data_IF_997499364295
#
_entry.id   IF_997499364295
#
_cell.length_a   1.000
_cell.length_b   1.000
_cell.length_c   1.000
_cell.angle_alpha   90.00
_cell.angle_beta   90.00
_cell.angle_gamma   90.00
#
_symmetry.space_group_name_H-M   'P 1'
#
loop_
_entity.id
_entity.type
_entity.pdbx_description
1 polymer ?
#
# COMPACT_ATOMS: atom_id res chain seq x y z
N UNK A 1 -9.52 -20.90 -1.13
CA UNK A 1 -8.73 -19.62 -1.70
C UNK A 1 -7.49 -19.94 -2.14
N UNK A 2 -7.26 -19.58 -3.46
CA UNK A 2 -6.05 -20.02 -4.18
C UNK A 2 -5.12 -18.51 -3.89
N UNK A 3 -3.48 -18.98 -3.82
CA UNK A 3 -2.91 -17.95 -3.76
C UNK A 3 -1.82 -17.94 -5.11
N UNK A 4 -1.53 -17.05 -5.67
CA UNK A 4 -0.58 -16.44 -7.20
C UNK A 4 -0.07 -15.93 -5.90
N UNK A 5 1.53 -16.48 -5.60
CA UNK A 5 2.50 -15.99 -5.27
C UNK A 5 3.86 -16.09 -6.43
N UNK A 6 4.48 -14.69 -6.38
CA UNK A 6 5.87 -14.61 -6.98
C UNK A 6 7.04 -14.89 -5.89
N UNK A 7 6.54 -15.59 -4.65
CA UNK A 7 7.81 -16.03 -3.75
C UNK A 7 8.88 -17.00 -4.55
N UNK A 8 9.63 -16.92 -4.88
CA UNK A 8 11.26 -17.78 -5.69
C UNK A 8 12.20 -17.63 -5.28
N UNK A 9 12.93 -18.93 -4.92
CA UNK A 9 14.38 -18.74 -4.78
C UNK A 9 15.60 -18.26 -5.88
N UNK A 10 14.63 -17.57 -6.73
CA UNK A 10 15.75 -16.53 -7.43
C UNK A 10 15.61 -15.37 -7.27
N UNK A 11 14.73 -14.58 -5.96
CA UNK A 11 14.63 -13.39 -6.00
C UNK A 11 15.92 -12.72 -4.97
N UNK A 12 16.41 -11.81 -4.90
CA UNK A 12 17.69 -11.17 -4.43
C UNK A 12 16.98 -10.89 -3.42
N UNK A 13 17.79 -11.10 -1.94
CA UNK A 13 17.04 -11.19 -0.51
C UNK A 13 16.85 -9.40 -0.17
N UNK A 14 16.06 -9.60 0.01
CA UNK A 14 15.18 -8.03 1.00
C UNK A 14 14.14 -8.07 1.81
N UNK A 15 13.92 -7.05 2.24
CA UNK A 15 12.72 -7.06 3.08
C UNK A 15 11.57 -7.89 2.50
N UNK A 16 11.00 -7.54 1.50
CA UNK A 16 9.86 -7.72 0.93
C UNK A 16 10.12 -9.06 0.53
N UNK A 17 11.55 -9.59 -0.33
CA UNK A 17 11.41 -10.81 -0.53
C UNK A 17 11.42 -12.20 0.87
N UNK A 18 11.66 -11.53 1.93
CA UNK A 18 11.28 -12.20 3.20
C UNK A 18 9.89 -12.64 3.27
N UNK A 19 8.94 -11.15 3.40
CA UNK A 19 7.38 -10.83 3.76
C UNK A 19 6.84 -11.56 2.67
N UNK A 20 7.21 -12.03 1.48
CA UNK A 20 6.74 -12.75 0.33
C UNK A 20 7.11 -14.34 0.75
N UNK A 21 7.85 -14.55 1.10
CA UNK A 21 7.85 -15.93 2.01
C UNK A 21 7.12 -16.21 2.61
N UNK A 22 7.36 -15.49 4.36
CA UNK A 22 6.69 -15.78 4.84
C UNK A 22 5.32 -15.90 4.95
N UNK A 23 4.76 -15.18 4.07
CA UNK A 23 3.31 -14.81 4.01
C UNK A 23 3.00 -16.35 3.04
N UNK A 24 3.84 -16.22 1.56
CA UNK A 24 3.29 -17.66 0.97
C UNK A 24 3.52 -19.11 1.70
N UNK A 25 4.20 -18.90 2.98
CA UNK A 25 4.65 -19.91 3.59
C UNK A 25 3.65 -20.27 4.93
N UNK A 26 2.97 -19.27 5.17
CA UNK A 26 1.84 -18.77 5.97
C UNK A 26 0.41 -19.47 5.08
N UNK A 27 -0.01 -18.81 4.12
CA UNK A 27 -1.03 -19.42 3.31
C UNK A 27 -1.15 -20.81 2.77
N UNK A 28 0.21 -21.88 2.60
CA UNK A 28 0.22 -22.99 2.47
C UNK A 28 0.04 -23.83 3.86
N UNK A 29 0.52 -23.57 5.27
CA UNK A 29 0.21 -23.86 5.95
C UNK A 29 -1.39 -24.04 6.80
N UNK A 30 -2.44 -23.08 6.56
CA UNK A 30 -3.35 -22.80 6.61
C UNK A 30 -4.15 -23.34 5.69
N UNK A 31 -3.60 -24.05 5.06
CA UNK A 31 -4.26 -24.67 3.95
C UNK A 31 -4.59 -24.24 2.15
N UNK A 32 -4.14 -23.00 2.15
CA UNK A 32 -4.23 -22.41 1.01
C UNK A 32 -3.68 -23.64 -0.13
N UNK A 33 -4.46 -23.26 -1.77
CA UNK A 33 -4.07 -23.58 -2.93
C UNK A 33 -2.78 -22.71 -3.11
N UNK A 34 -1.98 -23.12 -3.17
CA UNK A 34 -0.56 -21.64 -3.41
C UNK A 34 -0.14 -22.37 -4.91
N UNK A 35 0.21 -21.19 -6.14
CA UNK A 35 0.79 -21.25 -7.25
C UNK A 35 1.97 -20.54 -7.74
N UNK A 36 2.73 -20.88 -8.10
CA UNK A 36 4.15 -19.75 -7.95
C UNK A 36 3.78 -19.08 -9.46
N UNK A 37 4.30 -17.80 -9.63
CA UNK A 37 4.20 -17.21 -10.55
C UNK A 37 5.16 -16.84 -11.19
N UNK A 38 5.87 -16.16 -12.26
CA UNK A 38 7.01 -15.18 -12.03
C UNK A 38 6.86 -14.03 -11.93
N UNK A 39 7.70 -13.14 -11.41
CA UNK A 39 7.36 -11.74 -10.86
C UNK A 39 7.96 -10.86 -12.25
N UNK A 40 8.07 -11.59 -13.84
CA UNK A 40 8.00 -10.89 -15.06
C UNK A 40 7.01 -11.99 -15.71
N UNK A 41 6.09 -11.54 -16.53
CA UNK A 41 5.27 -12.89 -17.21
C UNK A 41 6.26 -12.49 -18.54
N UNK A 42 6.52 -11.31 -18.73
CA UNK A 42 6.94 -11.64 -20.49
C UNK A 42 7.95 -12.69 -20.37
N UNK A 43 8.76 -13.01 -19.66
CA UNK A 43 9.62 -14.15 -19.73
C UNK A 43 9.03 -15.67 -20.37
N UNK A 44 7.57 -15.63 -20.17
CA UNK A 44 6.34 -16.21 -20.73
C UNK A 44 6.36 -15.59 -21.59
N UNK A 45 6.38 -14.60 -22.50
CA UNK A 45 5.74 -13.82 -23.54
C UNK A 45 4.15 -13.60 -23.33
N UNK A 46 3.31 -13.88 -22.31
CA UNK A 46 2.09 -13.61 -22.22
C UNK A 46 1.45 -13.94 -20.51
N UNK A 47 0.98 -13.08 -20.28
CA UNK A 47 0.20 -13.95 -18.76
C UNK A 47 -0.37 -15.26 -18.59
N UNK A 48 -0.73 -15.62 -19.72
CA UNK A 48 -1.57 -17.40 -19.91
C UNK A 48 -0.68 -17.94 -19.78
N UNK A 49 0.50 -17.96 -20.88
CA UNK A 49 1.32 -18.86 -20.41
C UNK A 49 2.09 -19.14 -18.95
N UNK A 50 2.43 -17.68 -18.36
CA UNK A 50 2.64 -18.01 -16.77
C UNK A 50 1.44 -18.61 -15.90
N UNK A 51 0.56 -18.53 -16.43
CA UNK A 51 -0.14 -19.22 -15.55
C UNK A 51 -0.60 -20.23 -16.57
N UNK A 52 0.20 -21.26 -17.58
CA UNK A 52 -0.24 -22.50 -17.97
C UNK A 52 -0.71 -23.69 -16.78
N UNK A 53 0.30 -23.31 -16.10
CA UNK A 53 0.52 -24.40 -15.05
C UNK A 53 -0.60 -24.88 -14.33
N UNK A 54 -1.08 -23.38 -13.83
CA UNK A 54 -2.79 -23.59 -12.94
C UNK A 54 -3.73 -24.28 -13.90
N UNK A 55 -4.57 -25.40 -12.95
CA UNK A 55 -5.89 -26.00 -13.60
C UNK A 55 -6.93 -24.86 -13.79
N UNK A 56 -7.61 -25.34 -14.37
CA UNK A 56 -8.86 -24.35 -14.67
C UNK A 56 -10.23 -24.80 -13.31
N UNK A 57 -10.54 -23.88 -12.52
CA UNK A 57 -11.81 -24.24 -11.31
C UNK A 57 -12.92 -23.64 -12.41
N UNK A 58 -14.07 -25.11 -11.60
CA UNK A 58 -15.17 -25.44 -12.88
C UNK A 58 -16.02 -24.37 -11.95
N UNK A 59 -15.81 -23.56 -10.10
CA UNK A 59 -16.24 -22.47 -9.68
C UNK A 59 -15.57 -21.50 -9.78
N UNK A 60 -15.99 -20.22 -9.52
CA UNK A 60 -15.16 -19.30 -9.66
C UNK A 60 -14.31 -19.57 -8.13
N UNK A 61 -12.95 -19.10 -7.62
CA UNK A 61 -12.65 -19.33 -6.37
C UNK A 61 -12.14 -17.82 -6.15
N UNK A 62 -12.19 -17.07 -5.01
CA UNK A 62 -11.45 -16.28 -4.45
C UNK A 62 -9.88 -16.59 -4.47
N UNK A 63 -8.89 -15.15 -5.26
CA UNK A 63 -8.14 -15.66 -5.35
C UNK A 63 -6.78 -14.11 -4.85
N UNK A 64 -5.58 -14.49 -3.84
CA UNK A 64 -4.94 -13.34 -4.03
C UNK A 64 -3.65 -13.49 -4.65
N UNK A 65 -3.45 -12.23 -4.92
CA UNK A 65 -1.88 -12.56 -5.62
C UNK A 65 -0.92 -11.76 -4.74
N UNK A 66 0.48 -12.76 -4.05
CA UNK A 66 1.11 -12.35 -3.08
C UNK A 66 2.23 -11.78 -4.06
N UNK A 67 2.68 -10.53 -4.20
CA UNK A 67 4.24 -10.17 -4.91
C UNK A 67 4.60 -8.65 -4.70
N UNK A 68 5.08 -8.06 -5.42
CA UNK A 68 5.39 -6.72 -5.83
C UNK A 68 4.24 -6.03 -6.33
N UNK A 69 4.18 -4.87 -6.09
CA UNK A 69 3.33 -3.85 -6.66
C UNK A 69 3.53 -3.92 -7.80
N UNK A 70 2.50 -4.19 -9.18
CA UNK A 70 2.79 -4.38 -10.29
C UNK A 70 2.51 -3.07 -10.83
N UNK A 71 2.85 -2.86 -12.46
CA UNK A 71 2.18 -1.92 -13.39
C UNK A 71 0.98 -2.08 -13.61
N UNK A 72 0.08 -1.57 -13.76
CA UNK A 72 -1.66 -1.62 -14.18
C UNK A 72 -1.44 -2.45 -15.30
N UNK A 73 -1.16 -2.33 -16.34
CA UNK A 73 -1.31 -3.31 -17.99
C UNK A 73 -0.57 -4.74 -17.60
N UNK A 74 0.10 -4.50 -16.11
CA UNK A 74 0.60 -6.19 -15.56
C UNK A 74 -0.46 -6.85 -14.81
N UNK A 75 -0.60 -6.23 -14.02
CA UNK A 75 -2.06 -6.51 -12.79
C UNK A 75 -3.17 -6.90 -14.15
N UNK A 76 -3.85 -6.17 -14.17
CA UNK A 76 -4.87 -6.25 -16.01
C UNK A 76 -4.41 -7.85 -16.94
N UNK A 77 -3.32 -8.14 -17.01
CA UNK A 77 -2.86 -9.03 -17.61
C UNK A 77 -3.10 -10.47 -16.90
N UNK A 78 -2.37 -10.73 -15.46
CA UNK A 78 -2.53 -11.46 -14.66
C UNK A 78 -3.99 -11.69 -14.40
N UNK A 79 -4.73 -10.74 -14.11
CA UNK A 79 -6.39 -10.59 -13.47
C UNK A 79 -7.14 -11.70 -14.68
N UNK A 80 -7.05 -10.79 -15.67
CA UNK A 80 -7.41 -11.49 -17.36
C UNK A 80 -7.58 -13.07 -17.06
N UNK A 81 -6.02 -13.43 -16.95
CA UNK A 81 -5.24 -15.06 -17.47
C UNK A 81 -6.15 -16.00 -15.99
N UNK A 82 -5.76 -15.01 -14.34
CA UNK A 82 -6.28 -15.81 -13.52
C UNK A 82 -8.07 -16.03 -13.96
N UNK A 83 -8.70 -14.95 -14.28
CA UNK A 83 -10.37 -15.43 -14.63
C UNK A 83 -10.36 -16.05 -15.32
N UNK A 84 -9.96 -16.42 -16.49
CA UNK A 84 -10.12 -17.48 -17.32
C UNK A 84 -9.67 -18.72 -16.59
N UNK A 85 -9.06 -19.27 -15.63
CA UNK A 85 -8.52 -20.61 -15.10
C UNK A 85 -10.13 -20.36 -13.59
N UNK A 86 -11.05 -19.50 -14.02
CA UNK A 86 -11.85 -19.34 -12.32
C UNK A 86 -11.11 -19.01 -11.38
N UNK A 87 -10.32 -17.92 -11.43
CA UNK A 87 -9.54 -17.48 -10.05
C UNK A 87 -9.70 -15.99 -10.04
N UNK A 88 -10.61 -15.55 -9.39
CA UNK A 88 -11.36 -14.59 -9.16
C UNK A 88 -10.43 -13.72 -8.31
N UNK A 89 -9.19 -12.48 -8.71
CA UNK A 89 -8.43 -11.38 -7.32
C UNK A 89 -9.08 -10.79 -6.87
N UNK A 90 -9.14 -10.46 -5.37
CA UNK A 90 -10.08 -10.06 -4.70
C UNK A 90 -10.74 -8.55 -4.74
N UNK A 91 -9.16 -7.48 -5.64
CA UNK A 91 -9.35 -6.37 -6.16
C UNK A 91 -9.27 -6.66 -7.82
N UNK A 92 -10.39 -6.17 -8.51
CA UNK A 92 -10.35 -5.61 -9.92
C UNK A 92 -8.92 -4.86 -10.54
N UNK A 93 -8.49 -4.54 -10.88
CA UNK A 93 -7.92 -3.83 -11.96
C UNK A 93 -7.79 -2.27 -11.54
N UNK A 94 -9.24 -1.87 -11.52
CA UNK A 94 -9.89 -0.59 -11.17
C UNK A 94 -9.99 -0.28 -9.76
N UNK A 95 -10.33 -1.42 -8.92
CA UNK A 95 -9.94 -1.14 -7.46
C UNK A 95 -8.29 -1.26 -7.26
N UNK A 96 -7.55 -2.27 -7.58
CA UNK A 96 -5.94 -1.98 -7.63
C UNK A 96 -5.38 -0.46 -7.53
N UNK A 97 -5.63 0.09 -8.70
CA UNK A 97 -5.31 1.12 -8.94
C UNK A 97 -5.72 2.27 -7.75
N UNK A 98 -7.10 2.19 -7.87
CA UNK A 98 -7.76 2.98 -6.97
C UNK A 98 -7.23 3.19 -5.59
N UNK A 99 -6.97 1.94 -5.04
CA UNK A 99 -6.25 2.06 -3.71
C UNK A 99 -5.18 1.99 -3.80
N UNK A 100 -4.38 2.63 -4.97
CA UNK A 100 -3.04 2.99 -4.91
C UNK A 100 -2.38 4.35 -5.35
N UNK A 101 -3.36 4.94 -6.36
CA UNK A 101 -3.19 5.96 -7.04
C UNK A 101 -3.83 7.20 -6.51
N UNK A 102 -2.87 7.87 -5.96
CA UNK A 102 -3.36 9.39 -5.64
C UNK A 102 -4.04 10.05 -5.92
N UNK A 103 -4.19 10.41 -7.68
CA UNK A 103 -5.53 11.09 -7.93
C UNK A 103 -6.75 10.63 -7.70
N UNK A 104 -6.46 9.20 -7.53
CA UNK A 104 -8.11 8.10 -7.73
C UNK A 104 -8.52 8.21 -6.40
N UNK A 105 -7.77 7.84 -5.15
CA UNK A 105 -8.09 7.87 -3.98
C UNK A 105 -8.10 9.03 -2.87
N UNK A 106 -7.41 10.07 -3.63
CA UNK A 106 -7.54 11.45 -2.72
C UNK A 106 -8.92 12.26 -2.72
N UNK A 107 -9.87 12.12 -3.62
CA UNK A 107 -10.64 12.96 -3.59
C UNK A 107 -11.82 12.05 -2.72
N UNK A 108 -11.46 10.88 -2.63
CA UNK A 108 -12.43 9.87 -1.78
C UNK A 108 -12.46 10.34 -0.32
N UNK A 109 -10.65 10.57 0.02
CA UNK A 109 -10.50 10.35 1.63
C UNK A 109 -10.35 12.30 2.04
N UNK A 110 -11.11 12.80 1.06
CA UNK A 110 -10.61 14.73 1.33
C UNK A 110 -11.07 14.48 2.98
N UNK A 111 -10.51 15.45 3.53
CA UNK A 111 -10.83 15.91 5.10
C UNK A 111 -10.37 14.74 6.05
N UNK A 112 -10.47 13.55 5.56
CA UNK A 112 -9.41 12.30 6.35
C UNK A 112 -7.96 12.25 6.08
N UNK A 113 -7.47 12.41 5.20
CA UNK A 113 -6.01 12.84 4.68
C UNK A 113 -5.46 13.74 4.84
N UNK A 114 -4.21 14.47 4.88
CA UNK A 114 -3.91 16.21 4.82
C UNK A 114 -4.02 16.55 3.73
N UNK A 115 -4.07 17.58 3.19
CA UNK A 115 -4.03 18.53 1.74
C UNK A 115 -3.15 18.28 1.37
N UNK A 116 -3.47 17.98 -0.43
CA UNK A 116 -2.24 17.77 -1.03
C UNK A 116 -2.80 18.22 -2.35
N UNK A 117 -1.51 18.64 -3.31
CA UNK A 117 -2.07 18.79 -4.84
C UNK A 117 -1.05 17.95 -5.24
N UNK A 118 -1.48 17.30 -7.07
CA UNK A 118 -0.52 16.72 -7.72
C UNK A 118 -0.27 17.92 -8.48
N UNK A 119 0.92 17.90 -8.86
CA UNK A 119 1.97 18.71 -9.89
C UNK A 119 2.63 17.97 -10.73
N UNK A 120 2.56 18.03 -12.29
CA UNK A 120 3.12 17.25 -13.51
C UNK A 120 4.63 18.10 -13.47
N UNK A 121 4.69 19.27 -13.09
CA UNK A 121 5.94 20.20 -13.33
C UNK A 121 6.41 21.11 -12.22
N UNK A 122 7.67 20.92 -12.53
CA UNK A 122 8.12 22.70 -11.72
C UNK A 122 7.98 23.55 -11.85
N UNK A 123 7.11 24.08 -12.96
CA UNK A 123 6.12 25.39 -13.09
C UNK A 123 5.27 25.32 -12.21
N UNK A 124 4.17 24.29 -11.69
CA UNK A 124 3.40 24.24 -11.00
C UNK A 124 3.62 24.50 -9.18
N UNK A 125 4.89 24.09 -9.20
CA UNK A 125 5.76 24.33 -7.54
C UNK A 125 4.85 25.70 -6.73
N UNK A 126 4.87 27.16 -7.31
CA UNK A 126 4.56 28.06 -7.16
C UNK A 126 3.18 28.27 -6.67
N UNK A 127 2.45 27.71 -7.24
CA UNK A 127 0.53 27.55 -7.13
C UNK A 127 0.82 26.68 -6.05
N UNK A 128 1.19 25.30 -5.92
CA UNK A 128 1.57 24.34 -4.88
C UNK A 128 2.01 24.62 -3.76
N UNK A 129 2.83 25.46 -3.56
CA UNK A 129 3.20 26.32 -2.51
C UNK A 129 2.39 27.28 -1.84
N UNK A 130 2.07 28.42 -2.19
CA UNK A 130 1.24 29.66 -1.80
C UNK A 130 -0.30 28.93 -1.37
N UNK A 131 -1.15 27.61 -2.09
CA UNK A 131 -1.72 26.83 -1.91
C UNK A 131 -1.74 26.07 -0.17
N UNK A 132 -0.83 25.44 -0.09
CA UNK A 132 -0.25 24.76 1.27
C UNK A 132 -0.13 25.14 2.61
N UNK A 133 0.78 26.35 1.69
CA UNK A 133 2.11 27.26 2.89
C UNK A 133 2.88 26.07 3.13
N UNK A 134 4.38 26.40 3.42
CA UNK A 134 5.66 25.85 3.68
C UNK A 134 4.98 25.87 5.37
N UNK A 135 6.23 24.21 5.90
CA UNK A 135 6.80 23.60 5.28
C UNK A 135 5.62 22.69 4.30
N UNK A 136 5.97 21.78 3.41
CA UNK A 136 5.55 21.00 2.68
C UNK A 136 6.35 19.53 2.55
N UNK A 137 5.30 18.44 2.62
CA UNK A 137 6.15 16.84 2.61
C UNK A 137 5.62 16.53 0.84
N UNK A 138 6.95 16.50 0.09
CA UNK A 138 6.41 15.87 -1.39
C UNK A 138 7.32 14.10 -1.87
N UNK A 139 6.55 13.67 -2.26
CA UNK A 139 6.86 12.54 -3.02
C UNK A 139 6.24 12.01 -4.22
N UNK A 140 6.97 11.17 -5.15
CA UNK A 140 5.91 10.81 -5.86
C UNK A 140 4.72 9.95 -6.00
N UNK A 141 4.48 9.64 -6.93
CA UNK A 141 2.96 9.25 -7.54
C UNK A 141 2.78 7.97 -6.17
N UNK A 142 3.99 6.81 -6.45
CA UNK A 142 3.72 5.77 -5.68
C UNK A 142 4.39 5.46 -4.21
N UNK A 143 5.76 6.17 -4.24
CA UNK A 143 6.58 5.73 -2.80
C UNK A 143 7.44 7.09 -2.79
N UNK A 144 7.74 7.34 -1.29
CA UNK A 144 8.37 8.57 -1.24
C UNK A 144 9.39 8.02 -0.56
N UNK A 145 10.36 8.98 -1.06
CA UNK A 145 12.28 8.20 -0.92
C UNK A 145 12.63 8.96 0.59
N UNK A 146 11.82 8.21 1.06
CA UNK A 146 11.78 8.52 2.93
C UNK A 146 13.28 8.42 3.09
N UNK A 147 14.08 7.06 2.78
CA UNK A 147 15.19 6.29 3.14
C UNK A 147 16.31 7.75 2.88
N UNK A 148 16.06 8.53 1.96
CA UNK A 148 17.45 9.46 1.52
C UNK A 148 17.20 10.55 2.29
N UNK A 149 16.09 10.85 3.37
CA UNK A 149 16.32 11.57 4.25
C UNK A 149 15.20 12.74 4.70
N UNK A 150 15.03 13.61 5.58
CA UNK A 150 13.82 14.26 5.64
C UNK A 150 14.01 15.48 4.59
N UNK A 151 15.55 16.09 4.16
CA UNK A 151 15.50 17.27 3.28
C UNK A 151 15.33 16.52 1.68
N UNK A 152 15.10 15.67 1.58
CA UNK A 152 14.50 14.59 0.02
C UNK A 152 13.02 14.85 -0.29
N UNK A 153 12.35 14.68 1.14
CA UNK A 153 11.02 15.02 1.18
C UNK A 153 10.26 15.95 1.68
N UNK A 154 10.98 16.90 2.21
CA UNK A 154 10.14 18.02 3.00
C UNK A 154 10.96 19.24 2.26
N UNK A 155 9.98 20.10 1.80
CA UNK A 155 10.21 21.22 1.41
C UNK A 155 10.34 22.70 2.44
N UNK A 156 11.24 23.62 2.65
CA UNK A 156 10.22 24.47 3.58
C UNK A 156 10.61 26.03 3.39
N UNK A 157 10.65 26.01 1.76
CA UNK A 157 10.68 27.21 1.22
C UNK A 157 10.25 26.81 -0.38
N UNK A 158 9.92 27.87 -1.55
CA UNK A 158 9.70 27.45 -2.93
C UNK A 158 11.23 26.78 -3.41
N UNK A 159 12.12 27.44 -3.41
CA UNK A 159 14.02 27.30 -3.80
C UNK A 159 14.19 25.05 -3.37
N UNK A 160 13.62 25.06 -2.12
CA UNK A 160 13.49 23.41 -1.37
C UNK A 160 12.63 23.02 -2.50
N UNK A 161 11.38 23.29 -2.88
CA UNK A 161 10.11 22.43 -3.32
C UNK A 161 10.72 22.40 -4.69
N UNK A 162 11.07 23.60 -5.75
CA UNK A 162 12.07 23.16 -6.95
C UNK A 162 12.77 22.62 -7.34
N UNK A 163 13.85 22.51 -5.94
CA UNK A 163 14.93 21.62 -6.14
C UNK A 163 14.33 19.80 -5.97
N UNK A 164 13.55 19.61 -4.66
CA UNK A 164 13.37 17.93 -4.30
C UNK A 164 12.46 18.02 -5.69
N UNK A 165 11.43 18.77 -6.35
CA UNK A 165 10.78 17.85 -7.62
C UNK A 165 11.77 17.86 -8.97
N UNK A 166 12.64 18.46 -9.12
CA UNK A 166 13.73 18.06 -10.17
C UNK A 166 14.08 17.00 -10.09
N UNK A 167 14.84 16.58 -8.69
CA UNK A 167 15.40 14.94 -8.73
C UNK A 167 13.84 14.14 -8.64
N UNK A 168 13.40 13.99 -7.82
CA UNK A 168 11.91 13.05 -7.47
C UNK A 168 11.24 12.66 -9.44
N UNK A 169 11.17 13.67 -10.20
CA UNK A 169 10.36 13.79 -12.26
C UNK A 169 11.39 12.88 -12.46
N UNK A 170 12.77 12.59 -12.00
CA UNK A 170 14.11 12.09 -12.64
C UNK A 170 13.73 10.28 -12.75
N UNK A 171 12.74 10.13 -11.27
CA UNK A 171 12.52 8.86 -10.98
C UNK A 171 11.03 7.89 -11.54
N UNK A 172 11.74 7.73 -12.90
CA UNK A 172 10.57 7.51 -13.42
C UNK A 172 9.15 6.39 -13.28
N UNK A 173 9.58 5.78 -12.28
CA UNK A 173 8.80 4.24 -11.54
C UNK A 173 8.14 5.24 -10.62
N UNK A 174 9.08 5.91 -9.71
CA UNK A 174 8.53 6.46 -8.14
C UNK A 174 7.02 7.36 -8.50
N UNK A 175 7.86 8.28 -9.58
CA UNK A 175 6.64 9.87 -10.04
C UNK A 175 5.86 9.34 -10.58
N UNK A 176 6.00 8.22 -11.81
CA UNK A 176 4.64 8.01 -13.00
C UNK A 176 4.79 9.51 -13.53
N UNK A 177 5.86 10.44 -13.86
CA UNK A 177 5.28 12.08 -14.31
C UNK A 177 4.42 12.63 -13.67
N UNK A 178 4.43 12.16 -12.21
CA UNK A 178 3.87 13.35 -10.86
C UNK A 178 4.44 13.12 -9.79
N UNK A 179 4.30 14.53 -9.20
CA UNK A 179 4.80 14.90 -7.69
C UNK A 179 3.49 15.15 -6.98
N UNK A 180 3.53 14.30 -5.51
CA UNK A 180 2.42 15.05 -4.65
C UNK A 180 3.14 15.69 -4.16
N UNK A 181 2.60 17.78 -3.56
CA UNK A 181 2.63 17.94 -2.64
C UNK A 181 1.98 17.95 -1.69
N UNK A 182 2.26 17.38 -0.36
CA UNK A 182 1.33 17.52 0.90
C UNK A 182 1.57 18.31 1.78
N UNK A 183 0.64 19.02 2.65
CA UNK A 183 0.74 19.95 3.65
C UNK A 183 1.29 18.96 4.59
N UNK A 184 2.26 19.81 5.25
CA UNK A 184 3.65 18.84 6.71
C UNK A 184 2.59 18.44 7.47
N UNK A 185 2.69 17.56 8.39
CA UNK A 185 1.57 17.18 9.90
C UNK A 185 3.02 16.69 10.51
N UNK A 186 2.78 17.10 11.30
CA UNK A 186 3.42 16.30 12.82
C UNK A 186 2.89 14.76 13.57
N UNK A 187 3.34 13.79 13.04
CA UNK A 187 2.71 12.82 13.91
C UNK A 187 3.89 12.74 15.01
N UNK A 188 3.07 12.18 16.36
CA UNK A 188 3.57 11.71 17.39
C UNK A 188 4.69 10.93 16.93
N UNK A 189 5.99 10.98 17.66
CA UNK A 189 6.79 9.88 17.79
C UNK A 189 8.09 10.06 18.65
N UNK A 190 8.62 8.87 19.28
CA UNK A 190 9.71 9.08 19.96
C UNK A 190 11.02 8.45 19.58
N UNK A 191 10.68 7.50 18.46
CA UNK A 191 11.86 7.30 17.57
C UNK A 191 12.29 8.02 16.31
N UNK A 192 13.64 7.84 16.02
CA UNK A 192 14.09 7.95 14.69
C UNK A 192 14.64 6.99 13.44
N UNK A 193 14.41 7.06 12.46
CA UNK A 193 14.70 5.92 11.89
C UNK A 193 16.15 6.42 11.60
N UNK A 194 17.11 4.96 11.01
CA UNK A 194 18.46 5.55 11.09
C UNK A 194 18.97 6.87 9.97
N UNK A 195 18.28 7.60 9.50
CA UNK A 195 18.50 8.82 8.67
C UNK A 195 17.81 10.06 9.10
N UNK A 196 17.55 9.92 10.20
CA UNK A 196 16.63 10.94 11.52
C UNK A 196 15.49 11.18 10.89
N UNK A 197 14.66 10.41 10.16
CA UNK A 197 13.30 10.27 9.91
C UNK A 197 11.98 10.12 11.04
N UNK A 198 11.47 11.63 11.58
CA UNK A 198 10.91 10.76 12.26
C UNK A 198 9.84 9.73 12.11
N UNK A 199 9.40 8.41 12.98
CA UNK A 199 9.39 6.99 12.58
C UNK A 199 7.56 7.66 13.55
N UNK A 200 6.80 8.42 12.99
CA UNK A 200 5.19 8.56 13.10
C UNK A 200 4.42 7.29 14.06
N UNK A 201 3.78 7.61 14.88
CA UNK A 201 2.86 6.50 15.55
C UNK A 201 1.63 6.37 14.65
N UNK A 202 2.19 5.48 13.62
CA UNK A 202 1.07 5.09 12.80
C UNK A 202 0.89 3.82 13.01
N UNK A 203 -0.60 3.28 12.38
CA UNK A 203 -0.71 1.58 12.75
C UNK A 203 -1.04 1.65 11.35
N UNK A 204 -1.56 0.04 10.48
CA UNK A 204 -1.74 -0.44 10.11
C UNK A 204 -2.94 -0.91 9.70
N UNK A 205 -4.02 -1.14 9.23
CA UNK A 205 -5.47 -1.33 9.40
C UNK A 205 -5.78 -2.54 8.15
N UNK A 206 -5.42 -3.92 7.63
CA UNK A 206 -6.07 -4.56 6.64
C UNK A 206 -7.44 -5.12 7.00
N UNK A 207 -8.30 -4.35 5.74
CA UNK A 207 -10.02 -4.45 5.57
C UNK A 207 -10.28 -5.64 4.35
N UNK A 208 -11.18 -6.20 4.50
CA UNK A 208 -11.87 -6.70 3.26
C UNK A 208 -13.34 -6.51 3.73
N UNK A 209 -14.15 -5.62 2.49
CA UNK A 209 -15.23 -5.44 1.90
C UNK A 209 -15.87 -4.84 3.62
N UNK A 210 -15.28 -3.55 3.67
CA UNK A 210 -15.31 -3.01 5.37
C UNK A 210 -14.99 -3.67 6.78
N UNK A 211 -14.71 -4.73 6.47
CA UNK A 211 -14.66 -5.64 7.83
C UNK A 211 -13.32 -5.74 8.08
N UNK A 212 -12.94 -5.02 9.42
CA UNK A 212 -11.12 -5.41 9.87
C UNK A 212 -10.73 -6.98 9.82
N UNK A 213 -9.47 -6.85 8.86
CA UNK A 213 -9.17 -8.53 9.24
C UNK A 213 -8.17 -8.31 10.47
N UNK A 214 -6.98 -7.63 10.03
CA UNK A 214 -6.12 -7.60 11.23
C UNK A 214 -5.76 -6.14 11.41
N UNK A 215 -4.76 -5.61 12.33
CA UNK A 215 -4.28 -4.62 12.28
C UNK A 215 -2.77 -5.03 13.13
N UNK A 216 -2.01 -3.44 12.69
CA UNK A 216 -0.55 -3.58 13.47
C UNK A 216 0.04 -2.77 13.52
N UNK A 217 1.23 -2.19 14.68
CA UNK A 217 2.32 -1.13 14.50
C UNK A 217 2.74 -1.20 13.19
N UNK A 218 2.99 0.06 12.40
CA UNK A 218 3.32 0.01 10.89
C UNK A 218 4.95 -0.66 11.26
N UNK A 219 5.57 0.31 12.42
CA UNK A 219 7.28 0.21 12.41
C UNK A 219 8.04 -0.77 12.91
N UNK A 220 8.73 -1.62 12.38
CA UNK A 220 9.44 -2.34 12.88
C UNK A 220 10.41 -2.51 14.33
N UNK A 221 10.40 -3.28 15.25
CA UNK A 221 11.00 -3.33 16.96
C UNK A 221 10.22 -2.92 17.52
N UNK A 222 10.91 -3.08 19.02
CA UNK A 222 9.90 -2.20 20.40
C UNK A 222 9.44 -0.71 20.29
N UNK A 223 8.47 -0.72 20.30
CA UNK A 223 8.11 0.98 20.69
C UNK A 223 7.33 0.84 21.23
N UNK A 224 7.14 1.75 22.18
CA UNK A 224 6.29 2.30 23.36
C UNK A 224 4.86 2.98 22.85
N UNK A 225 4.89 3.38 22.04
CA UNK A 225 3.55 4.10 21.03
C UNK A 225 3.36 2.78 20.20
N UNK A 226 3.62 1.43 20.30
CA UNK A 226 2.89 0.93 19.31
C UNK A 226 1.72 0.46 20.72
N UNK A 227 1.64 0.61 21.72
CA UNK A 227 0.04 0.29 22.41
C UNK A 227 -1.10 1.08 21.79
N UNK A 228 -2.28 0.69 21.80
CA UNK A 228 -3.01 1.25 21.93
C UNK A 228 -3.98 1.23 23.46
N UNK A 229 -4.54 2.21 23.85
CA UNK A 229 -5.87 2.02 24.64
C UNK A 229 -6.89 1.62 23.92
N UNK A 230 -7.99 0.95 24.34
CA UNK A 230 -9.58 0.97 23.88
C UNK A 230 -10.25 1.75 23.29
N UNK A 231 -9.61 3.05 23.42
CA UNK A 231 -10.64 4.37 22.76
C UNK A 231 -9.77 4.45 21.82
N UNK A 232 -8.50 4.34 21.45
CA UNK A 232 -7.60 4.49 20.64
C UNK A 232 -8.19 3.72 19.71
N UNK A 233 -7.92 1.99 19.70
CA UNK A 233 -8.19 1.04 19.17
C UNK A 233 -9.29 1.49 18.06
N UNK A 234 -10.63 1.82 19.04
CA UNK A 234 -11.64 2.22 18.20
C UNK A 234 -11.29 3.33 17.40
N UNK A 235 -10.65 4.40 17.65
CA UNK A 235 -10.57 5.67 17.11
C UNK A 235 -10.02 5.31 15.73
N UNK A 236 -8.41 3.94 15.86
CA UNK A 236 -8.39 3.92 14.60
C UNK A 236 -8.63 2.97 13.61
N UNK A 237 -9.52 2.43 14.22
CA UNK A 237 -10.07 1.09 13.59
C UNK A 237 -11.71 1.81 13.02
N UNK A 238 -12.36 2.90 13.44
CA UNK A 238 -13.40 2.92 12.74
C UNK A 238 -12.86 3.82 11.92
N UNK A 239 -11.65 4.78 12.12
CA UNK A 239 -11.63 5.58 11.27
C UNK A 239 -10.96 4.84 9.46
N UNK A 240 -10.36 4.01 9.68
CA UNK A 240 -10.00 2.58 8.84
C UNK A 240 -11.05 2.01 7.68
N UNK A 241 -12.14 2.03 8.80
CA UNK A 241 -13.72 1.25 8.45
C UNK A 241 -14.21 2.26 7.49
N UNK A 242 -14.59 4.15 7.87
CA UNK A 242 -14.55 4.83 7.12
C UNK A 242 -13.81 4.87 6.01
N UNK A 243 -12.45 5.26 6.06
CA UNK A 243 -11.37 4.99 4.63
C UNK A 243 -11.91 4.42 4.06
N UNK A 244 -12.08 3.14 4.33
CA UNK A 244 -12.45 2.03 3.55
C UNK A 244 -13.99 1.98 2.58
N UNK A 245 -15.39 2.81 3.93
CA UNK A 245 -15.92 2.71 2.96
C UNK A 245 -16.11 3.97 1.88
N UNK A 246 -15.23 4.53 1.61
CA UNK A 246 -14.84 5.94 0.78
C UNK A 246 -14.26 5.27 -0.30
N UNK A 247 -13.55 4.60 -0.56
CA UNK A 247 -12.76 4.10 -1.21
C UNK A 247 -13.27 3.26 -2.15
N UNK A 248 -14.56 2.32 -1.42
CA UNK A 248 -14.95 0.92 -2.15
C UNK A 248 -14.30 -0.12 -2.59
N UNK A 249 -12.87 -0.26 -2.26
CA UNK A 249 -11.85 -1.22 -2.53
C UNK A 249 -12.47 -2.18 -1.72
N UNK A 250 -12.82 -3.61 -2.20
CA UNK A 250 -12.97 -4.78 -1.29
C UNK A 250 -11.19 -5.17 -0.21
N UNK A 251 -10.50 -5.20 -1.34
CA UNK A 251 -9.05 -5.51 0.39
C UNK A 251 -7.83 -4.36 0.11
N UNK A 252 -7.66 -3.30 1.00
CA UNK A 252 -7.11 -2.47 1.22
C UNK A 252 -6.64 -2.33 2.28
N UNK A 253 -5.62 -1.86 2.54
CA UNK A 253 -4.84 -1.61 3.54
C UNK A 253 -4.74 0.42 3.63
N UNK A 254 -4.96 0.29 4.92
CA UNK A 254 -4.85 1.84 5.55
C UNK A 254 -4.11 1.83 6.49
N UNK A 255 -3.36 2.98 6.44
CA UNK A 255 -2.70 3.63 7.11
C UNK A 255 -3.14 4.67 8.44
N UNK A 256 -3.22 4.55 8.83
CA UNK A 256 -3.71 5.57 10.20
C UNK A 256 -2.60 6.06 11.25
N UNK A 257 -2.23 7.45 11.16
CA UNK A 257 -1.29 8.28 12.32
C UNK A 257 -2.31 9.13 13.12
N UNK A 258 -1.25 8.96 14.09
CA UNK A 258 -1.59 9.83 15.07
C UNK A 258 -0.73 11.21 14.91
N UNK A 259 -1.46 12.79 15.15
CA UNK A 259 -1.07 13.77 15.25
C UNK A 259 -0.39 13.99 16.22
N UNK A 260 0.54 15.04 16.79
CA UNK A 260 1.04 15.53 18.23
C UNK A 260 -0.36 16.04 19.03
N UNK A 261 -1.00 16.50 18.17
CA UNK A 261 -2.25 17.28 19.19
C UNK A 261 -3.26 16.04 20.05
N UNK A 262 -2.93 14.47 19.42
CA UNK A 262 -3.53 13.29 19.78
C UNK A 262 -4.88 12.79 18.80
N UNK A 263 -5.36 13.82 17.89
CA UNK A 263 -5.74 13.73 16.63
C UNK A 263 -5.41 12.31 15.52
N UNK A 264 -6.12 11.23 15.29
CA UNK A 264 -5.87 10.55 14.14
C UNK A 264 -6.63 10.46 12.96
N UNK A 265 -5.49 10.30 11.73
CA UNK A 265 -5.57 10.76 10.40
C UNK A 265 -5.51 9.78 9.35
N UNK A 266 -5.83 9.61 7.98
CA UNK A 266 -5.15 8.35 7.02
C UNK A 266 -3.65 9.14 6.32
N UNK A 267 -2.95 8.13 6.72
CA UNK A 267 -1.35 8.57 5.84
C UNK A 267 -1.66 8.49 4.34
N UNK A 268 -1.85 7.15 4.41
CA UNK A 268 -1.60 6.22 3.31
C UNK A 268 -2.89 5.28 2.85
N UNK A 269 -3.10 4.96 1.99
CA UNK A 269 -3.86 3.29 1.87
C UNK A 269 -3.11 2.60 0.65
N UNK A 270 -3.36 1.87 0.22
CA UNK A 270 -2.68 0.21 -0.26
C UNK A 270 -3.32 -0.91 -1.11
N UNK A 271 -3.40 -1.28 -2.21
CA UNK A 271 -4.14 -2.76 -2.57
C UNK A 271 -3.59 -3.55 -1.20
N UNK A 272 -4.13 -4.37 -0.68
CA UNK A 272 -3.31 -5.02 0.59
C UNK A 272 -2.91 -6.41 0.03
N UNK A 273 -3.34 -6.52 -1.08
CA UNK A 273 -2.41 -7.69 -1.95
C UNK A 273 -0.91 -7.41 -1.71
N UNK A 274 -0.35 -6.21 -1.70
CA UNK A 274 0.95 -6.06 -2.33
C UNK A 274 1.54 -4.62 -0.59
N UNK A 275 0.34 -4.26 0.10
CA UNK A 275 1.26 -3.86 0.89
C UNK A 275 2.28 -4.64 2.12
N UNK A 276 3.03 -4.23 2.53
CA UNK A 276 4.02 -5.03 3.68
C UNK A 276 3.22 -5.34 5.00
N UNK A 277 3.73 -6.01 5.74
CA UNK A 277 2.98 -6.93 6.86
C UNK A 277 3.26 -6.05 8.30
N UNK A 278 4.50 -5.46 8.13
CA UNK A 278 4.39 -4.15 9.63
C UNK A 278 4.20 -5.27 10.71
N UNK A 279 3.97 -5.18 11.89
CA UNK A 279 3.46 -5.83 13.05
C UNK A 279 2.62 -6.30 13.00
N UNK A 280 1.31 -7.05 12.10
CA UNK A 280 0.73 -7.48 11.81
C UNK A 280 0.98 -8.90 12.24
N UNK A 281 -0.24 -9.51 12.79
CA UNK A 281 0.05 -11.09 13.00
C UNK A 281 -0.56 -11.77 11.91
N UNK A 282 0.38 -12.45 11.07
CA UNK A 282 0.89 -12.95 9.65
C UNK A 282 -0.12 -14.20 9.81
N UNK A 283 0.09 -14.97 10.60
CA UNK A 283 -1.20 -16.60 10.69
C UNK A 283 -2.57 -16.27 11.21
N UNK A 284 -3.01 -14.88 12.01
CA UNK A 284 -4.12 -14.35 12.23
C UNK A 284 -4.84 -13.89 10.96
N UNK A 285 -4.02 -12.74 10.45
CA UNK A 285 -4.54 -12.62 8.97
C UNK A 285 -4.73 -13.62 7.94
N UNK A 286 -4.19 -14.42 8.02
CA UNK A 286 -4.08 -15.44 6.96
C UNK A 286 -5.53 -16.61 7.32
N UNK A 287 -5.51 -16.56 8.86
CA UNK A 287 -6.70 -17.28 9.60
C UNK A 287 -8.22 -16.72 9.06
N UNK A 288 -8.24 -15.47 8.86
CA UNK A 288 -9.33 -14.70 8.52
C UNK A 288 -9.83 -14.67 6.71
N UNK A 289 -8.04 -14.67 6.57
CA UNK A 289 -8.29 -14.66 4.63
C UNK A 289 -8.81 -15.84 3.99
N UNK A 290 -8.46 -17.10 4.31
CA UNK A 290 -8.84 -18.35 3.77
C UNK A 290 -10.07 -18.42 3.65
N UNK A 291 -11.23 -18.07 4.65
CA UNK A 291 -12.27 -18.25 4.93
C UNK A 291 -13.12 -17.32 3.98
N UNK A 292 -12.79 -15.97 3.26
CA UNK A 292 -13.16 -15.48 2.21
C UNK A 292 -13.23 -16.46 0.95
N UNK A 293 -15.00 -16.06 0.69
CA UNK A 293 -15.51 -17.18 -0.33
C UNK A 293 -15.92 -15.71 -1.44
N UNK A 294 -16.07 -16.28 -2.54
CA UNK A 294 -16.73 -14.86 -3.22
C UNK A 294 -18.12 -15.48 -3.08
N UNK A 295 -18.96 -14.35 -2.67
CA UNK A 295 -20.51 -14.37 -2.47
C UNK A 295 -21.14 -14.35 -4.36
N UNK A 296 -22.04 -15.42 -4.53
CA UNK A 296 -22.59 -15.64 -5.92
C UNK A 296 -23.50 -14.39 -6.35
#
# INVERSE_FOLDING_TARGET
MIVLSESSGQIKPSASSRDLKIVTETALLLGCKVYYIPQDFERCGTAENALYHIPKYPQYTAGIWVGYIPELYRYEAIYNAAKAKGIKLLNTPWQHQTALEFDLFYPLLKGLTPESIVIHSINECAKAGDLLGFPVFIKGAIQSVKTQGWESCVANNYEDLVRISKHLLTLEYGSRGRLIVRKLVSLRHNRLAPNSFPMGREFRVFIYNHRVLKYGYYWEGRDDLSKLSLEEENAVLNLAVLASERLNVPYVAIDIGQLESGEWIVIETADAQFAGFSQIPVIELWNKLKDITLEG
#
